data_IF_094982171703
#
_entry.id   IF_094982171703
#
_cell.length_a   1.000
_cell.length_b   1.000
_cell.length_c   1.000
_cell.angle_alpha   90.00
_cell.angle_beta   90.00
_cell.angle_gamma   90.00
#
_symmetry.space_group_name_H-M   'P 1'
#
loop_
_entity.id
_entity.type
_entity.pdbx_description
1 polymer ?
#
# COMPACT_ATOMS: atom_id res chain seq x y z
N UNK A 1 -30.04 14.87 4.82
CA UNK A 1 -29.00 15.37 5.32
C UNK A 1 -27.85 14.30 4.68
N UNK A 2 -27.07 15.53 3.64
CA UNK A 2 -25.84 14.17 2.68
C UNK A 2 -25.16 13.65 3.28
N UNK A 3 -24.94 12.58 3.93
CA UNK A 3 -23.15 12.35 4.47
C UNK A 3 -22.31 12.80 3.83
N UNK A 4 -20.91 13.27 4.42
CA UNK A 4 -20.28 13.91 4.32
C UNK A 4 -18.96 13.01 3.57
N UNK A 5 -19.56 12.03 2.56
CA UNK A 5 -18.68 10.98 2.15
C UNK A 5 -16.96 11.05 1.46
N UNK A 6 -17.22 12.57 0.94
CA UNK A 6 -15.85 12.57 -0.03
C UNK A 6 -14.22 13.12 0.69
N UNK A 7 -14.23 14.00 2.07
CA UNK A 7 -13.12 14.42 2.40
C UNK A 7 -12.75 12.79 3.02
N UNK A 8 -13.34 11.90 3.11
CA UNK A 8 -12.88 10.19 3.68
C UNK A 8 -12.14 9.57 2.53
N UNK A 9 -12.92 9.57 1.48
CA UNK A 9 -12.12 8.56 0.55
C UNK A 9 -10.67 9.28 -0.14
N UNK A 10 -10.78 10.82 -0.03
CA UNK A 10 -9.43 11.28 -0.44
C UNK A 10 -8.43 11.10 0.71
N UNK A 11 -8.56 10.80 1.77
CA UNK A 11 -8.01 11.11 3.29
C UNK A 11 -7.39 9.01 3.12
N UNK A 12 -8.60 8.15 2.70
CA UNK A 12 -7.95 7.05 2.75
C UNK A 12 -6.86 6.85 1.22
N UNK A 13 -7.13 7.43 0.04
CA UNK A 13 -5.96 7.45 -0.73
C UNK A 13 -4.39 7.92 -0.44
N UNK A 14 -4.60 9.19 0.29
CA UNK A 14 -3.27 9.81 1.22
C UNK A 14 -2.87 8.75 1.45
N UNK A 15 -3.64 7.96 2.61
CA UNK A 15 -2.91 7.02 3.38
C UNK A 15 -2.44 5.84 2.49
N UNK A 16 -3.71 5.26 1.80
CA UNK A 16 -2.98 4.16 0.93
C UNK A 16 -1.64 4.50 -0.08
N UNK A 17 -1.21 5.87 -0.45
CA UNK A 17 0.28 6.36 -1.08
C UNK A 17 0.95 6.22 -0.04
N UNK A 18 0.80 6.85 1.15
CA UNK A 18 1.72 6.67 1.98
C UNK A 18 2.04 4.95 2.54
N UNK A 19 1.42 4.37 2.58
CA UNK A 19 1.67 3.26 2.57
C UNK A 19 2.00 2.14 2.03
N UNK A 20 2.05 2.44 0.50
CA UNK A 20 2.78 2.04 -0.67
C UNK A 20 4.22 2.08 -0.60
N UNK A 21 4.37 3.87 -0.42
CA UNK A 21 5.67 4.43 -0.55
C UNK A 21 6.99 3.56 0.28
N UNK A 22 5.91 3.76 1.96
CA UNK A 22 6.92 3.07 3.24
C UNK A 22 7.26 2.07 2.59
N UNK A 23 6.39 0.69 1.75
CA UNK A 23 7.04 -0.89 1.60
C UNK A 23 7.85 -0.65 0.28
N UNK A 24 7.86 0.54 -0.40
CA UNK A 24 8.37 0.32 -1.66
C UNK A 24 10.13 1.09 -1.37
N UNK A 25 9.85 1.77 -0.40
CA UNK A 25 11.32 2.00 0.11
C UNK A 25 11.73 1.51 1.44
N UNK A 26 11.69 0.51 0.85
CA UNK A 26 11.62 -1.20 2.41
C UNK A 26 12.79 -0.38 3.42
N UNK A 27 13.81 -1.26 3.94
CA UNK A 27 14.51 -1.17 4.80
C UNK A 27 16.05 -0.88 4.19
N UNK A 28 16.30 0.64 4.94
CA UNK A 28 17.95 1.30 4.72
C UNK A 28 18.46 0.00 4.78
N UNK A 29 20.11 -0.13 4.37
CA UNK A 29 21.13 -1.04 4.38
C UNK A 29 21.49 -0.35 5.71
N UNK A 30 21.62 0.49 5.72
CA UNK A 30 22.37 0.80 7.70
C UNK A 30 21.36 0.97 8.36
N UNK A 31 20.37 0.50 8.26
CA UNK A 31 19.10 0.40 9.19
C UNK A 31 19.51 -0.10 10.70
N UNK A 32 18.83 0.84 11.47
CA UNK A 32 19.30 0.05 13.09
C UNK A 32 18.07 -0.92 13.07
N UNK A 33 18.54 -1.75 14.22
CA UNK A 33 17.31 -2.77 15.35
C UNK A 33 15.92 -2.37 15.10
N UNK A 34 16.02 -1.49 15.47
CA UNK A 34 14.33 -0.63 15.77
C UNK A 34 13.99 -0.42 14.47
N UNK A 35 14.73 0.20 14.00
CA UNK A 35 14.25 0.02 12.29
C UNK A 35 13.94 -0.84 11.74
N UNK A 36 15.19 -2.28 11.82
CA UNK A 36 14.21 -3.55 11.27
C UNK A 36 13.27 -3.88 12.03
N UNK A 37 13.08 -3.67 13.18
CA UNK A 37 12.00 -4.30 14.44
C UNK A 37 10.34 -3.84 13.60
N UNK A 38 11.23 -2.61 13.34
CA UNK A 38 9.46 -1.64 12.83
C UNK A 38 9.28 -1.49 11.58
N UNK A 39 10.00 -2.23 10.34
CA UNK A 39 9.80 -2.48 9.20
C UNK A 39 9.45 -3.76 9.23
N UNK A 40 9.88 -5.36 10.35
CA UNK A 40 8.78 -6.29 10.32
C UNK A 40 7.77 -6.36 11.03
N UNK A 41 7.16 -5.24 12.01
CA UNK A 41 6.19 -5.31 12.01
C UNK A 41 5.14 -4.59 11.42
N UNK A 42 5.71 -3.41 10.40
CA UNK A 42 4.97 -2.51 9.64
C UNK A 42 4.99 -2.40 8.07
N UNK A 43 6.20 -3.12 7.41
CA UNK A 43 6.57 -2.39 6.16
C UNK A 43 6.48 -4.20 5.37
N UNK A 44 6.04 -4.98 5.99
CA UNK A 44 5.82 -6.61 5.02
C UNK A 44 4.29 -6.53 4.66
N UNK A 45 4.74 -7.06 3.50
CA UNK A 45 3.52 -6.97 2.32
C UNK A 45 2.44 -7.21 2.98
N UNK A 46 1.93 -8.08 4.23
CA UNK A 46 0.31 -8.89 4.35
C UNK A 46 -0.22 -7.65 4.79
N UNK A 47 1.19 -7.04 6.04
CA UNK A 47 0.28 -5.58 6.53
C UNK A 47 0.13 -4.53 5.31
N UNK A 48 0.39 -4.50 4.51
CA UNK A 48 0.36 -3.14 3.42
C UNK A 48 -1.07 -3.59 2.68
N UNK A 49 -1.48 -4.73 2.46
CA UNK A 49 -2.12 -5.55 1.91
C UNK A 49 -3.62 -5.48 2.52
N UNK A 50 -3.18 -5.83 3.67
CA UNK A 50 -4.80 -5.01 4.89
C UNK A 50 -5.23 -3.70 4.75
N UNK A 51 -3.80 -2.88 4.78
CA UNK A 51 -4.01 -1.51 4.84
C UNK A 51 -4.85 -1.22 3.42
N UNK A 52 -4.82 -1.96 2.22
CA UNK A 52 -5.12 -1.41 1.55
C UNK A 52 -6.53 -2.25 1.10
N UNK A 53 -6.88 -3.17 2.00
CA UNK A 53 -8.33 -3.75 2.01
C UNK A 53 -8.95 -2.96 2.78
N UNK A 54 -8.35 -2.31 3.61
CA UNK A 54 -9.03 -0.82 4.79
C UNK A 54 -9.63 -0.20 4.26
N UNK A 55 -8.39 0.43 3.42
CA UNK A 55 -8.86 1.77 2.53
C UNK A 55 -9.99 1.41 1.06
N UNK A 56 -10.15 0.27 1.15
CA UNK A 56 -11.19 -0.07 0.16
C UNK A 56 -12.26 -0.22 0.61
N UNK A 57 -12.67 -0.64 1.94
CA UNK A 57 -13.47 -1.01 2.51
C UNK A 57 -14.40 0.75 2.64
N UNK A 58 -13.14 1.59 3.11
CA UNK A 58 -13.69 2.95 2.87
C UNK A 58 -13.60 3.72 1.70
N UNK A 59 -14.13 3.14 0.24
CA UNK A 59 -14.33 3.53 -1.19
C UNK A 59 -13.30 3.83 -1.90
N UNK A 60 -11.94 3.62 -1.32
CA UNK A 60 -10.62 3.27 -2.40
C UNK A 60 -10.88 1.93 -3.78
N UNK A 61 -10.69 1.98 -5.05
CA UNK A 61 -10.96 1.63 -5.60
C UNK A 61 -9.50 0.56 -6.36
N UNK A 62 -9.44 -0.44 -6.95
CA UNK A 62 -8.51 -1.01 -7.58
C UNK A 62 -7.96 -0.03 -8.42
N UNK A 63 -8.44 0.58 -9.36
CA UNK A 63 -7.98 1.83 -9.99
C UNK A 63 -7.45 2.69 -9.83
N UNK A 64 -8.00 2.99 -8.42
CA UNK A 64 -6.82 4.26 -6.92
C UNK A 64 -5.81 3.65 -6.79
N UNK A 65 -5.79 2.14 -6.71
CA UNK A 65 -4.58 1.52 -6.42
C UNK A 65 -3.34 1.84 -7.40
N UNK A 66 -3.72 1.06 -8.71
CA UNK A 66 -3.27 0.92 -9.81
C UNK A 66 -2.61 2.21 -10.13
N UNK A 67 -3.40 3.09 -10.10
CA UNK A 67 -2.81 4.75 -10.54
C UNK A 67 -1.71 5.11 -9.58
N UNK A 68 -1.92 4.99 -8.55
CA UNK A 68 -0.58 4.97 -7.01
C UNK A 68 0.70 4.58 -7.65
N UNK A 69 0.14 2.92 -8.45
CA UNK A 69 1.68 1.77 -8.46
C UNK A 69 2.49 2.81 -10.30
N UNK A 70 1.55 3.55 -10.56
CA UNK A 70 2.07 3.68 -12.04
C UNK A 70 2.70 4.79 -12.30
N UNK A 71 2.43 6.42 -10.82
CA UNK A 71 2.93 7.71 -10.44
C UNK A 71 3.98 6.99 -10.09
N UNK A 72 4.19 5.69 -8.83
CA UNK A 72 5.34 5.56 -8.44
C UNK A 72 6.76 5.48 -9.52
N UNK A 73 5.96 4.82 -10.83
CA UNK A 73 7.01 4.47 -11.76
C UNK A 73 7.07 5.73 -12.68
N UNK A 74 6.35 6.65 -13.24
CA UNK A 74 6.41 7.74 -14.24
C UNK A 74 6.53 8.89 -13.76
N UNK A 75 6.12 9.41 -12.44
CA UNK A 75 6.07 10.51 -11.67
C UNK A 75 7.60 11.04 -11.48
N UNK A 76 8.17 12.28 -11.78
CA UNK A 76 9.75 12.68 -11.22
C UNK A 76 9.89 12.75 -10.06
N UNK A 77 8.50 12.88 -9.47
CA UNK A 77 8.50 13.40 -7.67
C UNK A 77 8.62 12.41 -7.17
N UNK A 78 9.23 11.27 -7.72
CA UNK A 78 9.47 9.59 -7.52
C UNK A 78 10.67 9.43 -7.32
N UNK A 79 11.47 10.37 -8.05
CA UNK A 79 12.86 9.80 -8.66
C UNK A 79 13.34 9.03 -7.96
N UNK A 80 13.88 9.90 -6.78
CA UNK A 80 15.02 9.33 -5.61
C UNK A 80 14.50 7.87 -5.17
N UNK A 81 13.09 7.39 -5.27
CA UNK A 81 12.96 6.27 -4.65
C UNK A 81 12.79 4.80 -5.53
N UNK A 82 13.06 5.37 -7.33
CA UNK A 82 13.22 4.32 -7.79
C UNK A 82 14.52 3.81 -7.63
N UNK A 83 15.67 4.41 -7.42
CA UNK A 83 17.07 4.69 -6.82
C UNK A 83 16.90 3.42 -6.48
N UNK A 84 15.64 3.44 -5.24
CA UNK A 84 16.08 2.10 -4.16
C UNK A 84 16.24 0.86 -4.93
N UNK A 85 17.16 -0.62 -3.71
CA UNK A 85 17.55 -1.68 -4.16
C UNK A 85 16.04 -2.03 -3.68
N UNK A 86 15.94 -3.32 -4.70
CA UNK A 86 14.30 -4.24 -4.56
C UNK A 86 12.97 -3.26 -4.73
N UNK A 87 13.29 -1.86 -5.23
CA UNK A 87 11.61 -0.45 -5.60
C UNK A 87 10.70 -1.54 -6.21
N UNK A 88 11.60 -1.89 -7.27
CA UNK A 88 10.60 -2.99 -8.55
C UNK A 88 9.89 -4.07 -8.09
N UNK A 89 10.89 -4.88 -7.08
CA UNK A 89 10.10 -5.93 -7.02
C UNK A 89 9.04 -5.99 -5.90
N UNK A 90 9.46 -4.98 -4.81
CA UNK A 90 8.22 -4.84 -3.96
C UNK A 90 6.74 -4.33 -4.32
N UNK A 91 7.23 -3.46 -5.30
CA UNK A 91 6.42 -2.92 -6.00
C UNK A 91 5.34 -3.76 -7.28
N UNK A 92 5.98 -4.35 -8.04
CA UNK A 92 5.51 -5.77 -8.48
C UNK A 92 5.00 -6.69 -7.29
N UNK A 93 5.24 -6.96 -6.15
CA UNK A 93 4.58 -7.39 -5.38
C UNK A 93 3.47 -7.26 -4.94
N UNK A 94 3.34 -6.47 -5.05
CA UNK A 94 1.65 -5.34 -4.32
C UNK A 94 0.75 -5.72 -5.53
N UNK A 95 1.26 -5.13 -7.09
CA UNK A 95 0.75 -5.47 -8.40
C UNK A 95 0.06 -6.64 -8.42
N UNK A 96 1.15 -7.97 -8.04
CA UNK A 96 0.41 -8.87 -8.13
C UNK A 96 -0.07 -9.48 -7.08
N UNK A 97 -0.18 -8.81 -6.00
CA UNK A 97 -1.24 -9.43 -4.72
C UNK A 97 -3.03 -8.83 -5.15
N UNK A 98 -2.92 -7.78 -5.78
CA UNK A 98 -3.91 -7.18 -6.44
C UNK A 98 -4.98 -7.73 -7.82
N UNK A 99 -3.98 -8.02 -8.50
CA UNK A 99 -4.23 -8.62 -9.80
C UNK A 99 -4.96 -10.43 -9.31
N UNK A 100 -4.04 -10.63 -8.42
CA UNK A 100 -4.58 -12.32 -8.07
C UNK A 100 -5.44 -12.15 -7.22
N UNK A 101 -5.94 -10.84 -6.54
CA UNK A 101 -6.94 -10.72 -5.65
C UNK A 101 -8.70 -11.70 -5.82
N UNK A 102 -8.88 -12.96 -5.25
CA UNK A 102 -10.21 -13.39 -5.69
C UNK A 102 -10.90 -12.30 -5.15
N UNK A 103 -12.14 -12.08 -5.43
CA UNK A 103 -13.22 -11.16 -4.51
C UNK A 103 -13.50 -12.00 -3.24
N UNK A 104 -13.04 -11.33 -2.00
CA UNK A 104 -13.02 -12.02 -0.95
C UNK A 104 -14.28 -12.69 -0.33
N UNK A 105 -14.20 -13.97 -0.38
CA UNK A 105 -15.23 -14.64 0.55
C UNK A 105 -15.08 -14.49 1.82
N UNK A 106 -15.87 -13.42 2.81
CA UNK A 106 -15.88 -13.43 3.98
C UNK A 106 -15.58 -14.62 4.51
N UNK A 107 -14.54 -15.08 5.51
CA UNK A 107 -14.64 -15.53 6.26
C UNK A 107 -15.49 -15.43 7.60
N UNK A 108 -16.65 -15.43 7.99
CA UNK A 108 -17.62 -15.71 8.73
C UNK A 108 -16.71 -16.44 9.67
N UNK A 109 -16.27 -16.27 10.69
CA UNK A 109 -16.01 -16.97 11.91
C UNK A 109 -17.62 -17.17 12.95
N UNK A 110 -18.37 -18.69 13.10
CA UNK A 110 -19.03 -18.67 13.50
C UNK A 110 -18.42 -19.93 14.36
N UNK A 111 -19.09 -19.34 15.50
CA UNK A 111 -18.47 -20.23 17.26
C UNK A 111 -18.55 -21.62 16.85
#
# INVERSE_FOLDING_TARGET
>A
MTRNDFPMKDWHIKHMENTVIKHVKGLSPDATRYQKKMHYKYGGIVKILRYIEYDKKHGVKNEDVIAILEKLRTDSSFEDIRGIEGFLDRLKEIESSIANAPATKILTRNS
#
